data_IF_640496195001
#
_entry.id   IF_640496195001
#
_cell.length_a   1.000
_cell.length_b   1.000
_cell.length_c   1.000
_cell.angle_alpha   90.00
_cell.angle_beta   90.00
_cell.angle_gamma   90.00
#
_symmetry.space_group_name_H-M   'P 1'
#
loop_
_entity.id
_entity.type
_entity.pdbx_description
1 polymer ?
#
# COMPACT_ATOMS: atom_id res chain seq x y z
N UNK A 1 -11.62 -5.04 2.57
CA UNK A 1 -10.53 -4.86 1.61
C UNK A 1 -9.49 -3.96 2.63
N UNK A 2 -8.52 -4.51 3.40
CA UNK A 2 -7.47 -4.21 3.94
C UNK A 2 -7.68 -2.70 3.60
N UNK A 3 -7.29 -1.58 4.31
CA UNK A 3 -6.60 -0.36 3.91
C UNK A 3 -4.84 -0.49 4.35
N UNK A 4 -4.40 0.16 3.33
CA UNK A 4 -2.70 0.20 4.06
C UNK A 4 -2.18 2.16 3.57
N UNK A 5 -1.13 1.86 4.38
CA UNK A 5 -0.47 2.76 3.76
C UNK A 5 1.11 2.92 3.68
N UNK A 6 1.80 3.00 2.56
CA UNK A 6 3.11 3.61 2.07
C UNK A 6 3.80 4.74 1.95
N UNK A 7 4.92 5.00 2.98
CA UNK A 7 5.77 6.27 2.71
C UNK A 7 7.12 5.73 2.35
N UNK A 8 7.36 6.73 1.63
CA UNK A 8 9.16 7.26 1.19
C UNK A 8 9.33 8.75 1.19
N UNK A 9 10.22 9.07 2.09
CA UNK A 9 10.60 10.54 2.12
C UNK A 9 11.60 11.09 2.89
N UNK A 10 11.61 12.02 3.61
CA UNK A 10 12.14 12.56 4.60
C UNK A 10 11.61 11.82 5.87
N UNK A 11 12.80 11.94 6.74
CA UNK A 11 11.95 10.85 7.51
C UNK A 11 11.11 11.82 8.58
N UNK A 12 9.61 11.19 9.12
CA UNK A 12 8.87 11.51 9.88
C UNK A 12 8.51 10.48 10.56
N UNK A 13 7.59 11.16 11.81
CA UNK A 13 6.78 10.56 12.85
C UNK A 13 5.84 9.87 12.33
N UNK A 14 6.02 8.74 12.46
CA UNK A 14 4.53 7.74 11.97
C UNK A 14 2.99 7.97 12.47
N UNK A 15 2.99 8.64 13.16
CA UNK A 15 2.16 8.92 13.96
C UNK A 15 1.60 10.05 12.85
N UNK A 16 2.06 10.88 11.95
CA UNK A 16 1.65 12.14 11.29
C UNK A 16 1.37 11.44 9.83
N UNK A 17 0.84 10.39 9.44
CA UNK A 17 0.16 9.69 8.73
C UNK A 17 -0.42 8.93 9.01
N UNK A 18 -0.47 7.56 10.44
CA UNK A 18 -1.13 6.42 10.57
C UNK A 18 -2.15 7.15 11.61
N UNK A 19 -1.89 8.21 12.42
CA UNK A 19 -3.26 8.27 13.42
C UNK A 19 -3.63 9.73 13.47
N UNK A 20 -2.93 11.20 13.54
CA UNK A 20 -3.06 12.70 13.17
C UNK A 20 -3.93 12.35 12.47
N UNK A 21 -3.91 12.43 10.87
CA UNK A 21 -4.76 12.88 10.02
C UNK A 21 -6.45 12.19 10.30
N UNK A 22 -7.07 13.23 9.76
CA UNK A 22 -8.44 12.95 10.04
C UNK A 22 -9.40 11.87 9.64
N UNK A 23 -8.91 11.94 7.91
CA UNK A 23 -9.06 10.55 7.77
C UNK A 23 -8.01 9.51 8.03
N UNK A 24 -7.18 9.13 8.56
CA UNK A 24 -6.39 8.37 9.27
C UNK A 24 -6.49 7.11 8.98
N UNK A 25 -5.51 6.40 8.88
CA UNK A 25 -4.79 4.62 8.54
C UNK A 25 -5.58 4.11 9.93
N UNK A 26 -5.57 4.56 10.94
CA UNK A 26 -6.64 4.08 12.01
C UNK A 26 -7.77 4.51 12.16
N UNK A 27 -8.19 6.05 11.39
CA UNK A 27 -9.62 5.87 11.62
C UNK A 27 -10.35 4.96 10.12
N UNK A 28 -9.70 5.00 8.79
CA UNK A 28 -10.18 4.24 8.20
C UNK A 28 -10.48 2.57 8.33
N UNK A 29 -9.53 2.14 9.21
CA UNK A 29 -9.75 0.98 9.59
C UNK A 29 -11.04 0.53 10.75
N UNK A 30 -11.95 1.45 10.86
CA UNK A 30 -12.86 1.80 11.82
C UNK A 30 -14.56 1.70 10.74
N UNK A 31 -13.89 2.85 9.93
CA UNK A 31 -15.29 3.55 8.91
C UNK A 31 -14.77 4.00 7.63
N UNK A 32 -13.91 3.07 6.52
CA UNK A 32 -13.51 3.38 5.36
C UNK A 32 -14.30 3.74 4.48
N UNK A 33 -14.45 4.41 3.62
CA UNK A 33 -15.47 5.33 2.52
C UNK A 33 -15.35 4.80 1.34
N UNK A 34 -13.92 4.19 0.72
CA UNK A 34 -14.24 3.40 -0.76
C UNK A 34 -13.81 1.72 -0.40
N UNK A 35 -13.88 1.42 0.43
CA UNK A 35 -14.11 0.23 0.52
C UNK A 35 -15.65 -0.43 0.88
N UNK A 36 -15.62 -2.04 0.39
CA UNK A 36 -16.69 -2.88 -0.03
C UNK A 36 -17.38 -2.87 1.69
N UNK A 37 -16.74 -3.57 2.51
CA UNK A 37 -16.63 -3.39 3.98
C UNK A 37 -16.28 -2.07 4.74
N UNK A 38 -17.20 -1.55 5.89
CA UNK A 38 -16.81 -0.32 6.16
C UNK A 38 -15.33 -0.34 6.91
N UNK A 39 -15.36 -1.60 7.76
CA UNK A 39 -14.47 -2.20 8.86
C UNK A 39 -13.53 -3.36 9.12
N UNK A 40 -12.51 -2.97 9.35
CA UNK A 40 -10.76 -3.77 8.61
C UNK A 40 -10.77 -4.11 10.65
N UNK A 41 -11.36 -5.29 11.18
CA UNK A 41 -10.64 -5.23 12.44
C UNK A 41 -9.94 -6.26 12.72
N UNK A 42 -9.76 -7.21 11.91
CA UNK A 42 -9.04 -8.47 11.84
C UNK A 42 -7.72 -8.70 11.89
N UNK A 43 -6.89 -7.56 12.50
CA UNK A 43 -5.28 -6.86 12.90
C UNK A 43 -4.98 -6.29 12.22
N UNK A 44 -3.72 -6.17 12.27
CA UNK A 44 -2.91 -4.94 11.44
C UNK A 44 -1.07 -5.32 11.70
N UNK A 45 -0.90 -4.58 10.65
CA UNK A 45 0.90 -4.94 10.99
C UNK A 45 1.27 -3.03 10.36
N UNK A 46 2.80 -2.75 11.08
CA UNK A 46 3.65 -1.89 10.94
C UNK A 46 4.90 -2.15 10.42
N UNK A 47 5.55 -2.24 9.51
CA UNK A 47 6.92 -2.16 8.93
C UNK A 47 7.96 -1.10 9.03
N UNK A 48 8.75 -0.75 9.10
CA UNK A 48 9.62 0.86 9.17
C UNK A 48 11.32 0.67 9.00
N UNK A 49 11.91 1.25 8.43
CA UNK A 49 13.33 0.98 8.48
C UNK A 49 13.80 2.24 9.03
N UNK A 50 14.43 2.38 10.30
CA UNK A 50 15.22 3.04 10.91
C UNK A 50 16.76 2.84 10.78
N UNK A 51 17.38 3.14 11.65
CA UNK A 51 18.91 3.28 11.82
C UNK A 51 19.92 1.84 11.45
N UNK A 52 18.69 0.65 11.04
CA UNK A 52 18.95 -0.75 11.04
C UNK A 52 18.27 -1.06 9.36
N UNK A 53 19.89 -1.82 8.68
CA UNK A 53 19.23 -2.05 7.49
C UNK A 53 18.44 -3.30 7.34
N UNK A 54 17.73 -3.90 9.01
CA UNK A 54 16.35 -4.72 8.66
C UNK A 54 15.40 -4.29 9.18
N UNK A 55 14.23 -4.13 8.65
CA UNK A 55 13.04 -3.59 9.04
C UNK A 55 12.36 -3.65 10.64
N UNK A 56 12.23 -2.77 11.55
CA UNK A 56 11.40 -3.12 12.65
C UNK A 56 9.79 -3.73 12.00
N UNK A 57 9.81 -4.70 12.69
CA UNK A 57 8.00 -4.68 12.58
C UNK A 57 6.97 -5.21 13.74
N UNK A 58 6.19 -4.38 13.61
CA UNK A 58 5.09 -4.86 14.60
C UNK A 58 3.68 -5.24 14.25
N UNK A 59 3.44 -6.44 14.88
CA UNK A 59 2.12 -7.00 14.31
C UNK A 59 1.16 -7.33 15.29
N UNK A 60 0.07 -7.17 14.99
CA UNK A 60 -0.80 -7.06 16.19
C UNK A 60 -2.31 -8.01 15.70
N UNK A 61 -2.77 -9.12 16.26
CA UNK A 61 -4.18 -9.73 15.75
C UNK A 61 -5.33 -8.87 16.50
N UNK A 62 -4.97 -8.01 17.67
CA UNK A 62 -5.96 -7.37 17.61
C UNK A 62 -6.47 -5.81 16.84
N UNK A 63 -7.76 -5.31 16.90
CA UNK A 63 -7.65 -4.21 16.23
C UNK A 63 -6.74 -2.87 16.67
N UNK A 64 -6.30 -2.14 15.13
CA UNK A 64 -5.44 -1.18 15.26
C UNK A 64 -5.89 0.29 16.17
N UNK A 65 -7.45 0.26 16.42
CA UNK A 65 -7.58 1.70 16.90
C UNK A 65 -7.86 1.51 18.04
N UNK A 66 -7.74 0.10 19.31
CA UNK A 66 -7.57 -0.18 20.45
C UNK A 66 -5.99 -0.44 20.73
N UNK A 67 -5.14 -0.26 20.36
CA UNK A 67 -3.88 -0.66 20.28
C UNK A 67 -3.10 0.57 21.10
N UNK A 68 -2.62 0.33 22.55
CA UNK A 68 -1.87 1.18 22.90
C UNK A 68 -0.56 1.47 22.97
N UNK A 69 -0.12 -0.27 23.08
CA UNK A 69 1.46 -0.18 22.38
C UNK A 69 1.78 0.18 20.72
N UNK A 70 1.18 -0.08 20.12
CA UNK A 70 0.99 0.92 18.34
C UNK A 70 1.17 2.36 18.79
N UNK A 71 0.19 2.72 19.36
CA UNK A 71 0.65 4.31 20.04
C UNK A 71 1.90 4.66 19.98
N UNK A 72 1.98 4.05 21.62
CA UNK A 72 3.55 4.70 21.88
C UNK A 72 4.55 4.52 20.64
N UNK A 73 4.30 3.17 20.02
CA UNK A 73 5.37 2.74 19.27
C UNK A 73 5.76 3.88 17.83
N UNK A 74 4.39 4.15 17.40
CA UNK A 74 4.57 5.28 16.22
C UNK A 74 5.01 6.48 16.88
N UNK A 75 4.45 6.32 18.02
CA UNK A 75 4.76 8.01 18.50
C UNK A 75 6.64 8.26 18.64
N UNK A 76 7.11 7.20 18.86
CA UNK A 76 8.99 6.92 19.29
C UNK A 76 9.67 6.60 17.64
N UNK A 77 9.07 6.63 16.76
CA UNK A 77 9.66 5.25 16.00
C UNK A 77 9.71 6.83 14.49
N UNK A 78 10.82 7.10 13.87
CA UNK A 78 11.19 8.07 13.08
C UNK A 78 11.62 6.93 11.86
N UNK A 79 11.15 7.39 10.49
CA UNK A 79 11.45 6.44 9.74
C UNK A 79 11.50 7.07 8.22
N UNK A 80 12.68 6.68 7.10
CA UNK A 80 12.84 7.52 5.41
C UNK A 80 11.64 6.45 4.71
N UNK A 81 11.37 4.96 5.32
CA UNK A 81 10.58 3.94 4.00
C UNK A 81 9.85 2.96 5.24
N UNK A 82 8.76 2.53 4.61
CA UNK A 82 8.32 1.98 5.32
C UNK A 82 6.73 0.93 4.96
N UNK A 83 7.04 -0.36 5.34
CA UNK A 83 6.16 -1.34 4.61
C UNK A 83 6.19 -3.26 4.95
N UNK A 84 5.33 -3.36 4.58
CA UNK A 84 5.26 -5.14 4.94
C UNK A 84 5.79 -6.27 3.86
N UNK A 85 6.23 -6.71 3.91
CA UNK A 85 7.03 -8.53 3.63
C UNK A 85 7.11 -8.89 2.10
N UNK A 86 8.01 -9.15 1.86
CA UNK A 86 8.09 -10.15 0.41
C UNK A 86 8.94 -11.16 0.18
N UNK A 87 8.99 -11.84 -0.71
CA UNK A 87 10.38 -13.01 -0.82
C UNK A 87 11.08 -12.76 -2.26
N UNK A 88 11.80 -13.13 -3.18
CA UNK A 88 12.74 -13.12 -3.99
C UNK A 88 12.79 -14.50 -5.09
N UNK A 89 13.17 -13.39 -6.71
CA UNK A 89 13.20 -14.38 -7.54
C UNK A 89 13.28 -13.93 -8.77
N UNK A 90 12.69 -12.83 -9.05
CA UNK A 90 12.77 -11.57 -10.27
C UNK A 90 12.32 -10.22 -10.18
N UNK A 91 12.93 -9.41 -10.72
CA UNK A 91 12.33 -8.55 -10.45
C UNK A 91 11.45 -7.78 -9.62
N UNK A 92 11.04 -6.81 -9.17
CA UNK A 92 9.65 -6.59 -8.15
C UNK A 92 8.35 -6.86 -9.31
N UNK A 93 8.37 -5.47 -10.82
CA UNK A 93 7.58 -5.97 -11.70
C UNK A 93 7.33 -6.95 -12.31
N UNK A 94 8.48 -7.91 -12.64
CA UNK A 94 8.30 -9.34 -13.51
C UNK A 94 7.58 -10.10 -12.46
N UNK A 95 7.96 -10.41 -11.28
CA UNK A 95 7.09 -11.34 -9.95
C UNK A 95 5.76 -11.42 -10.26
N UNK A 96 5.61 -9.57 -9.31
CA UNK A 96 4.42 -9.18 -9.50
C UNK A 96 3.31 -9.70 -10.73
N UNK A 97 3.64 -9.49 -12.27
CA UNK A 97 3.08 -9.77 -13.40
C UNK A 97 3.24 -11.25 -13.81
N UNK A 98 4.15 -11.88 -13.28
CA UNK A 98 4.08 -13.15 -13.63
C UNK A 98 2.76 -14.10 -12.67
N UNK A 99 3.04 -13.47 -11.45
CA UNK A 99 1.91 -14.03 -10.39
C UNK A 99 0.54 -13.51 -10.83
N UNK A 100 0.20 -12.28 -11.71
CA UNK A 100 -0.91 -12.07 -11.36
C UNK A 100 -1.43 -12.79 -12.99
N UNK A 101 -0.77 -12.55 -14.21
CA UNK A 101 -1.06 -13.47 -15.37
C UNK A 101 -1.30 -14.47 -15.26
N UNK A 102 -0.26 -15.32 -14.41
CA UNK A 102 -0.19 -17.00 -14.58
C UNK A 102 -1.84 -17.09 -13.45
N UNK A 103 -2.05 -16.25 -12.84
CA UNK A 103 -3.32 -16.49 -11.72
C UNK A 103 -4.11 -17.00 -12.76
N UNK A 104 -4.56 -15.54 -13.19
CA UNK A 104 -5.58 -15.02 -14.50
C UNK A 104 -5.59 -16.17 -15.02
N UNK A 105 -4.65 -16.86 -16.07
CA UNK A 105 -4.60 -17.96 -16.91
C UNK A 105 -5.54 -19.45 -16.58
N UNK A 106 -5.15 -19.80 -15.19
CA UNK A 106 -5.16 -20.89 -14.39
C UNK A 106 -6.26 -20.74 -13.74
N UNK A 107 -7.49 -19.28 -13.38
CA UNK A 107 -8.41 -19.28 -13.20
C UNK A 107 -9.85 -19.69 -14.60
N UNK A 108 -8.82 -19.01 -15.66
CA UNK A 108 -9.58 -19.38 -16.70
C UNK A 108 -9.87 -21.15 -17.29
N UNK A 109 -8.42 -21.34 -17.02
CA UNK A 109 -8.55 -22.89 -17.21
C UNK A 109 -9.63 -23.49 -16.20
N UNK A 110 -9.64 -23.49 -15.08
CA UNK A 110 -10.82 -23.85 -14.35
C UNK A 110 -11.88 -22.90 -13.91
N UNK A 111 -12.33 -22.66 -15.18
CA UNK A 111 -13.56 -21.97 -15.26
C UNK A 111 -14.47 -20.73 -14.67
N UNK A 112 -12.89 -19.81 -13.46
CA UNK A 112 -13.28 -19.38 -12.64
C UNK A 112 -13.58 -17.64 -12.97
N UNK A 113 -14.90 -16.76 -13.32
CA UNK A 113 -15.40 -16.18 -13.65
C UNK A 113 -14.90 -15.19 -12.48
N UNK A 114 -14.98 -15.30 -10.98
CA UNK A 114 -15.04 -14.12 -10.21
C UNK A 114 -13.37 -13.41 -10.85
N UNK A 115 -13.74 -12.02 -10.74
CA UNK A 115 -12.58 -11.13 -10.97
C UNK A 115 -11.48 -11.22 -9.89
N UNK A 116 -10.52 -11.21 -10.53
CA UNK A 116 -9.10 -10.75 -9.69
C UNK A 116 -8.81 -9.89 -9.35
N UNK A 117 -8.78 -8.78 -8.07
CA UNK A 117 -8.27 -7.56 -7.95
C UNK A 117 -7.43 -7.23 -6.66
N UNK A 118 -6.34 -6.78 -7.36
CA UNK A 118 -4.97 -6.35 -6.48
C UNK A 118 -4.72 -4.86 -6.16
N UNK A 119 -4.24 -5.03 -5.09
CA UNK A 119 -3.72 -3.32 -4.65
C UNK A 119 -2.50 -3.94 -3.70
N UNK A 120 -1.54 -3.43 -4.06
CA UNK A 120 -0.37 -3.24 -3.21
C UNK A 120 0.64 -2.09 -2.77
N UNK A 121 1.15 -1.85 -2.40
CA UNK A 121 2.65 -1.19 -2.07
C UNK A 121 3.27 -2.42 -2.00
N UNK A 122 4.87 -2.27 -2.59
CA UNK A 122 5.85 -3.09 -1.63
C UNK A 122 7.42 -2.07 -1.19
N UNK A 123 8.01 -2.73 -0.57
CA UNK A 123 9.13 -1.93 -0.40
C UNK A 123 10.47 -2.21 0.06
N UNK A 124 11.56 -2.29 -0.26
CA UNK A 124 13.18 -3.05 0.30
C UNK A 124 13.65 -2.05 1.00
N UNK A 125 13.37 -0.91 1.48
CA UNK A 125 14.36 -0.13 2.70
C UNK A 125 15.15 1.04 1.71
N UNK A 126 14.90 1.03 0.15
CA UNK A 126 15.56 1.89 -0.60
C UNK A 126 14.66 2.97 -1.57
N UNK A 127 13.87 1.54 -2.33
CA UNK A 127 12.68 2.09 -2.89
C UNK A 127 11.53 1.56 -2.13
N UNK A 128 10.40 1.82 -3.14
CA UNK A 128 8.84 1.68 -3.17
C UNK A 128 8.11 1.52 -4.09
N UNK A 129 7.36 0.38 -4.52
CA UNK A 129 6.67 0.03 -5.93
C UNK A 129 5.11 0.04 -5.23
N UNK A 130 4.26 0.52 -6.32
CA UNK A 130 2.74 0.56 -5.94
C UNK A 130 1.87 0.00 -7.24
N UNK A 131 1.50 -1.12 -6.76
CA UNK A 131 0.53 -1.82 -7.91
C UNK A 131 -0.77 -1.56 -7.74
N UNK A 132 -1.54 -0.93 -8.98
CA UNK A 132 -2.91 -0.95 -9.24
C UNK A 132 -3.59 -1.66 -10.04
N UNK A 133 -4.08 -2.94 -9.62
CA UNK A 133 -4.92 -4.08 -10.75
C UNK A 133 -5.98 -4.70 -10.32
N UNK A 134 -6.66 -5.18 -11.80
CA UNK A 134 -7.85 -5.72 -11.84
C UNK A 134 -8.36 -6.68 -12.98
N UNK A 135 -8.43 -7.51 -13.08
CA UNK A 135 -8.94 -8.85 -14.21
C UNK A 135 -9.89 -8.16 -14.93
N UNK A 136 -10.78 -7.37 -14.33
CA UNK A 136 -12.09 -6.46 -14.23
C UNK A 136 -11.49 -4.73 -14.19
N UNK A 137 -12.78 -4.15 -14.39
CA UNK A 137 -12.63 -2.37 -14.61
C UNK A 137 -12.89 -2.15 -13.46
N UNK A 138 -12.65 -3.06 -12.22
CA UNK A 138 -13.23 -2.21 -10.87
C UNK A 138 -11.58 -2.83 -9.90
N UNK A 139 -10.67 -2.45 -10.43
CA UNK A 139 -9.52 -2.34 -9.27
C UNK A 139 -9.58 -1.61 -7.78
N UNK A 140 -8.99 -1.83 -6.91
CA UNK A 140 -9.27 -1.40 -5.84
C UNK A 140 -8.75 0.06 -5.76
N UNK A 141 -9.41 0.89 -5.04
CA UNK A 141 -8.80 2.23 -4.86
C UNK A 141 -6.90 2.04 -4.59
N UNK A 142 -6.80 3.41 -5.20
CA UNK A 142 -5.13 3.32 -4.87
C UNK A 142 -4.74 4.83 -5.21
N UNK A 143 -4.28 5.90 -4.11
CA UNK A 143 -3.69 7.23 -4.30
C UNK A 143 -2.57 7.37 -4.49
N UNK A 144 -1.92 8.45 -5.01
CA UNK A 144 -0.38 8.74 -4.64
C UNK A 144 -0.47 10.61 -3.95
N UNK A 145 0.45 10.92 -3.20
CA UNK A 145 0.59 12.20 -3.00
C UNK A 145 1.81 12.53 -2.87
N UNK A 146 2.59 13.62 -3.52
CA UNK A 146 3.94 13.98 -3.13
C UNK A 146 3.80 14.62 -1.40
N UNK A 147 4.98 14.06 -1.27
CA UNK A 147 5.79 14.62 0.53
C UNK A 147 7.09 15.21 0.01
N UNK A 148 7.50 15.80 1.30
CA UNK A 148 9.12 16.57 1.41
C UNK A 148 9.97 15.27 1.16
N UNK A 149 10.86 15.66 0.08
CA UNK A 149 11.77 14.04 -0.25
C UNK A 149 11.21 13.14 -0.80
N UNK A 150 9.62 12.94 -0.81
CA UNK A 150 9.50 11.96 -1.62
C UNK A 150 7.43 11.54 -1.73
N UNK A 151 7.25 10.79 -1.63
CA UNK A 151 5.76 9.90 -1.98
C UNK A 151 5.19 9.46 -0.98
N UNK A 152 3.58 10.01 -0.65
CA UNK A 152 3.17 8.90 0.46
C UNK A 152 1.49 7.93 -0.89
N UNK A 153 1.75 6.95 -0.69
CA UNK A 153 0.50 6.13 -1.08
C UNK A 153 0.00 5.42 0.09
N UNK A 154 -1.41 5.73 -0.23
CA UNK A 154 -2.54 5.59 0.22
C UNK A 154 -3.74 4.68 -0.51
N UNK A 155 -4.06 3.47 0.20
CA UNK A 155 -5.83 3.01 -0.39
C UNK A 155 -6.77 3.83 -0.72
N UNK A 156 -6.59 5.04 0.08
CA UNK A 156 -7.51 6.03 0.36
C UNK A 156 -6.63 7.58 0.80
N UNK A 157 -7.59 9.07 0.47
CA UNK A 157 -7.00 9.96 0.30
C UNK A 157 -6.80 10.08 1.58
N UNK A 158 -5.57 10.76 2.18
CA UNK A 158 -5.57 11.14 4.04
C UNK A 158 -5.37 12.45 4.02
N UNK A 159 -6.17 12.58 5.05
CA UNK A 159 -5.99 13.84 5.99
C UNK A 159 -7.52 14.71 5.72
N UNK A 160 -7.53 15.98 5.58
CA UNK A 160 -8.08 16.93 5.14
C UNK A 160 -7.98 18.03 4.00
N UNK A 161 -6.93 17.56 3.28
CA UNK A 161 -6.24 17.56 1.82
C UNK A 161 -6.08 16.59 0.90
N UNK A 162 -7.83 15.93 0.62
CA UNK A 162 -8.11 14.80 -0.16
C UNK A 162 -7.48 15.17 -1.98
N UNK A 163 -7.36 16.71 -1.96
CA UNK A 163 -7.04 17.45 -3.11
C UNK A 163 -5.74 17.13 -3.79
N UNK A 164 -4.94 16.88 -2.31
CA UNK A 164 -3.30 16.34 -3.01
C UNK A 164 -3.31 15.34 -3.13
N UNK A 165 -3.95 14.31 -3.10
CA UNK A 165 -4.12 13.01 -3.83
C UNK A 165 -4.63 12.43 -5.26
N UNK A 166 -3.54 11.96 -6.29
CA UNK A 166 -3.86 11.25 -7.27
C UNK A 166 -4.06 10.05 -7.31
N UNK A 167 -5.34 9.99 -7.71
CA UNK A 167 -5.52 8.41 -8.07
C UNK A 167 -4.53 8.01 -8.97
N UNK A 168 -4.21 6.22 -8.80
CA UNK A 168 -3.15 5.52 -10.18
C UNK A 168 -4.25 5.02 -10.85
N UNK A 169 -3.79 4.63 -12.43
CA UNK A 169 -4.42 4.63 -13.63
C UNK A 169 -5.06 2.85 -13.01
N UNK A 170 -6.14 2.21 -13.80
CA UNK A 170 -6.20 0.95 -13.73
C UNK A 170 -4.51 0.29 -14.44
N UNK A 171 -4.00 -0.99 -13.76
CA UNK A 171 -3.25 -1.69 -14.12
C UNK A 171 -1.62 -0.49 -14.58
N UNK A 172 -1.52 0.38 -13.21
CA UNK A 172 -0.66 1.53 -13.48
C UNK A 172 0.43 0.43 -12.15
N UNK A 173 1.84 0.73 -12.57
CA UNK A 173 3.06 0.17 -11.52
C UNK A 173 3.64 1.52 -11.60
N UNK A 174 3.52 1.77 -10.28
CA UNK A 174 4.47 3.16 -9.41
C UNK A 174 5.83 2.29 -9.04
N UNK A 175 6.89 3.39 -9.46
CA UNK A 175 8.16 3.03 -8.34
C UNK A 175 8.82 4.33 -8.24
N UNK A 176 9.39 4.34 -7.05
CA UNK A 176 9.64 5.57 -6.19
C UNK A 176 10.63 5.17 -5.69
N UNK A 177 12.09 5.72 -5.85
CA UNK A 177 13.05 5.44 -5.98
C UNK A 177 13.95 6.87 -5.56
N UNK A 178 14.96 6.90 -4.93
CA UNK A 178 15.71 8.58 -4.80
C UNK A 178 14.87 9.85 -4.72
N UNK A 179 13.56 9.62 -4.36
CA UNK A 179 12.88 10.64 -4.27
C UNK A 179 12.08 10.90 -5.95
N UNK A 180 12.26 9.89 -6.63
CA UNK A 180 11.95 10.97 -8.16
C UNK A 180 10.65 9.17 -7.94
N UNK A 181 9.75 9.48 -9.15
CA UNK A 181 8.57 8.51 -9.49
C UNK A 181 8.52 8.25 -11.02
N UNK A 182 8.74 7.12 -11.38
CA UNK A 182 8.43 6.40 -12.38
C UNK A 182 7.15 5.88 -12.52
N UNK A 183 6.40 5.80 -13.73
CA UNK A 183 4.99 5.50 -13.74
C UNK A 183 4.80 4.58 -15.03
N UNK A 184 4.22 3.03 -14.92
CA UNK A 184 4.42 2.13 -16.30
C UNK A 184 3.42 1.63 -16.12
N UNK A 185 2.55 0.73 -16.86
CA UNK A 185 1.56 -0.32 -17.33
C UNK A 185 1.91 -1.24 -17.32
N UNK A 186 1.56 -2.14 -15.63
CA UNK A 186 2.15 -3.52 -15.49
C UNK A 186 1.96 -4.65 -16.46
N UNK A 187 0.71 -4.38 -17.48
CA UNK A 187 0.34 -4.81 -18.79
C UNK A 187 -0.09 -4.05 -19.86
N UNK A 188 0.51 -4.24 -21.19
CA UNK A 188 -0.64 -3.69 -22.01
C UNK A 188 -2.04 -3.94 -22.18
N UNK A 189 -2.50 -2.90 -22.37
CA UNK A 189 -4.27 -2.90 -21.98
C UNK A 189 -4.97 -3.97 -22.85
N UNK A 190 -4.50 -5.05 -23.48
CA UNK A 190 -5.26 -6.40 -23.97
C UNK A 190 -5.11 -7.46 -23.20
N UNK A 191 -5.81 -7.96 -22.33
CA UNK A 191 -6.34 -8.90 -21.53
C UNK A 191 -7.97 -9.05 -21.90
N UNK A 192 -8.34 -9.31 -23.21
CA UNK A 192 -9.42 -9.83 -23.93
C UNK A 192 -10.60 -10.58 -22.87
#
# INVERSE_FOLDING_TARGET
MCRFLAYSGDAIFLEDLVCKPRHSLVRQSLQASEAKTATNGDGFGIGWYGERDTPGVYRECMPAWSDENLLALCANVRSRLFMARVQAGATLEAAVRQVLLGTVDEMAARGIETPLRFSAALADGEQLWAVRWASDDKPPSLYIKPQPGGWAIASEPLGDDAEAWSPLAKGELVHVHDGRIERRLLCDAKVS
#
